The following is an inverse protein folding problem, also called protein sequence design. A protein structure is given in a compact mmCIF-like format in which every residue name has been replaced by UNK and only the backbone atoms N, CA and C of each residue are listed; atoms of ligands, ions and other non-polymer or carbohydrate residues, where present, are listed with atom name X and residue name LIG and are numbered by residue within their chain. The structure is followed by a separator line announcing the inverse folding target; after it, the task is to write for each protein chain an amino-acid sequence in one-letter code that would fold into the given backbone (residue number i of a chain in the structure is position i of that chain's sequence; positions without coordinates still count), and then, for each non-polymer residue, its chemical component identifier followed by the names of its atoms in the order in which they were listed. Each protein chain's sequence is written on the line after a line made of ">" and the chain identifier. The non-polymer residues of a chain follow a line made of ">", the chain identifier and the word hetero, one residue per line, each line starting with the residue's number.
data_IF_261873554229
#
_entry.id   IF_261873554229
#
_cell.length_a   1.000
_cell.length_b   1.000
_cell.length_c   1.000
_cell.angle_alpha   90.00
_cell.angle_beta   90.00
_cell.angle_gamma   90.00
#
_symmetry.space_group_name_H-M   'P 1'
#
loop_
_entity.id
_entity.type
_entity.pdbx_description
1 polymer ?
#
# COMPACT_ATOMS: atom_id res chain seq x y z
N UNK A 1 4.65 -28.67 -66.27
CA UNK A 1 3.69 -28.50 -64.86
C UNK A 1 4.77 -29.30 -63.85
N UNK A 2 5.95 -28.32 -63.64
CA UNK A 2 6.74 -29.71 -62.87
C UNK A 2 7.73 -28.66 -62.05
N UNK A 3 7.56 -27.43 -61.94
CA UNK A 3 9.02 -26.16 -62.27
C UNK A 3 8.22 -25.67 -60.66
N UNK A 4 6.75 -25.59 -60.19
CA UNK A 4 6.25 -24.97 -59.36
C UNK A 4 6.10 -25.60 -57.98
N UNK A 5 7.05 -26.02 -57.34
CA UNK A 5 6.60 -27.23 -56.15
C UNK A 5 7.53 -27.13 -54.83
N UNK A 6 9.31 -26.43 -55.42
CA UNK A 6 10.31 -26.33 -54.28
C UNK A 6 10.81 -25.14 -53.96
N UNK A 7 9.88 -24.13 -54.44
CA UNK A 7 10.39 -22.57 -53.71
C UNK A 7 9.14 -21.97 -52.74
N UNK A 8 8.71 -22.98 -52.06
CA UNK A 8 7.64 -22.66 -50.96
C UNK A 8 8.06 -23.45 -50.06
N UNK A 9 9.40 -24.18 -49.37
CA UNK A 9 9.30 -24.91 -48.29
C UNK A 9 10.49 -24.21 -47.58
N UNK A 10 11.47 -23.72 -47.86
CA UNK A 10 12.56 -22.73 -47.65
C UNK A 10 12.25 -21.40 -46.65
N UNK A 11 11.06 -20.92 -47.03
CA UNK A 11 10.99 -19.21 -46.81
C UNK A 11 10.23 -19.40 -45.30
N UNK A 12 9.76 -20.48 -44.59
CA UNK A 12 9.21 -21.14 -43.08
C UNK A 12 9.80 -21.20 -42.37
N UNK A 13 11.05 -22.04 -42.82
CA UNK A 13 12.34 -22.43 -41.26
C UNK A 13 13.18 -21.14 -41.04
N UNK A 14 13.31 -20.05 -41.10
CA UNK A 14 14.03 -19.47 -40.57
C UNK A 14 13.75 -17.82 -39.95
N UNK A 15 12.69 -18.03 -39.35
CA UNK A 15 11.77 -17.09 -38.22
C UNK A 15 11.24 -17.74 -37.34
N UNK A 16 11.69 -18.89 -36.61
CA UNK A 16 11.36 -19.26 -35.31
C UNK A 16 12.59 -19.73 -34.84
N UNK A 17 14.06 -19.03 -34.67
CA UNK A 17 14.67 -19.05 -33.33
C UNK A 17 13.44 -18.51 -32.41
N UNK A 18 12.55 -19.46 -31.89
CA UNK A 18 12.63 -19.37 -30.49
C UNK A 18 13.73 -19.19 -29.76
N UNK A 19 13.53 -17.22 -29.44
CA UNK A 19 14.46 -16.66 -28.22
C UNK A 19 13.69 -17.32 -27.17
N UNK A 20 14.00 -18.54 -26.87
CA UNK A 20 13.81 -19.30 -25.71
C UNK A 20 14.35 -18.30 -24.90
N UNK A 21 13.64 -17.43 -24.13
CA UNK A 21 14.42 -16.59 -22.90
C UNK A 21 14.90 -17.76 -22.10
N UNK A 22 15.92 -18.04 -22.12
CA UNK A 22 16.74 -18.63 -21.04
C UNK A 22 16.36 -17.52 -20.04
N UNK A 23 15.82 -18.12 -19.37
CA UNK A 23 15.77 -17.55 -17.88
C UNK A 23 17.00 -17.12 -16.75
N UNK A 24 16.93 -15.83 -16.61
CA UNK A 24 18.16 -15.32 -16.57
C UNK A 24 18.77 -16.06 -14.96
N UNK A 25 19.77 -16.23 -14.81
CA UNK A 25 20.27 -17.82 -13.89
C UNK A 25 20.47 -16.63 -13.08
N UNK A 26 19.21 -16.38 -11.68
CA UNK A 26 19.19 -14.94 -10.73
C UNK A 26 19.77 -15.97 -9.25
N UNK A 27 20.95 -16.01 -8.95
CA UNK A 27 20.87 -16.38 -7.23
C UNK A 27 21.50 -15.02 -6.30
N UNK A 28 21.13 -15.13 -5.40
CA UNK A 28 21.07 -14.04 -4.40
C UNK A 28 22.07 -14.49 -3.22
N UNK A 29 22.90 -13.72 -2.66
CA UNK A 29 24.14 -14.37 -1.45
C UNK A 29 23.18 -14.32 -0.61
N UNK A 30 23.17 -15.65 0.43
CA UNK A 30 22.03 -15.77 1.30
C UNK A 30 22.56 -14.86 2.84
N UNK A 31 21.72 -14.59 3.24
CA UNK A 31 21.44 -14.05 4.54
C UNK A 31 21.06 -15.15 5.74
N UNK A 32 21.68 -14.97 6.61
CA UNK A 32 21.51 -16.34 8.38
C UNK A 32 20.42 -15.44 8.48
N UNK A 33 19.33 -16.54 8.97
CA UNK A 33 17.88 -15.88 9.89
C UNK A 33 18.17 -15.33 10.88
N UNK A 34 17.66 -14.76 11.55
CA UNK A 34 18.20 -13.71 12.83
C UNK A 34 17.73 -14.68 13.73
N UNK A 35 18.34 -15.21 15.02
CA UNK A 35 18.63 -16.11 16.17
C UNK A 35 18.45 -15.21 17.01
N UNK A 36 19.41 -14.29 17.74
CA UNK A 36 19.20 -13.15 18.26
C UNK A 36 18.24 -12.14 18.21
N UNK A 37 17.99 -11.17 19.63
CA UNK A 37 17.01 -11.17 19.81
C UNK A 37 17.68 -9.39 18.95
N UNK A 38 18.94 -8.98 19.18
CA UNK A 38 20.01 -7.81 18.59
C UNK A 38 19.88 -7.83 17.11
N UNK A 39 19.92 -9.25 16.51
CA UNK A 39 19.66 -9.54 15.14
C UNK A 39 18.23 -9.68 14.15
N UNK A 40 16.92 -9.66 15.24
CA UNK A 40 15.82 -9.65 14.77
C UNK A 40 15.60 -7.77 14.50
N UNK A 41 16.47 -7.00 15.23
CA UNK A 41 16.49 -5.99 15.25
C UNK A 41 16.88 -4.85 14.29
N UNK A 42 17.98 -5.66 13.89
CA UNK A 42 19.40 -5.05 12.75
C UNK A 42 18.66 -5.60 11.38
N UNK A 43 19.26 -4.17 10.42
CA UNK A 43 18.53 -4.38 9.24
C UNK A 43 20.07 -5.76 8.57
N UNK A 44 18.94 -7.00 7.75
CA UNK A 44 19.84 -7.58 7.06
C UNK A 44 19.61 -8.10 6.04
N UNK A 45 20.10 -7.75 4.95
CA UNK A 45 19.97 -7.77 3.63
C UNK A 45 21.43 -8.12 2.45
N UNK A 46 20.52 -9.13 1.76
CA UNK A 46 21.89 -9.62 0.70
C UNK A 46 22.56 -8.44 0.14
N UNK A 47 23.72 -8.57 0.20
CA UNK A 47 25.25 -7.80 -0.74
C UNK A 47 25.28 -7.81 -2.02
N UNK A 48 25.02 -9.16 -2.59
CA UNK A 48 25.21 -9.59 -4.16
C UNK A 48 24.19 -10.20 -4.82
N UNK A 49 24.28 -10.38 -5.62
CA UNK A 49 23.05 -10.86 -6.80
C UNK A 49 23.99 -11.35 -8.14
N UNK A 50 23.84 -12.73 -8.55
CA UNK A 50 24.83 -13.44 -9.67
C UNK A 50 23.74 -13.10 -10.78
N UNK A 51 23.45 -12.26 -11.42
CA UNK A 51 23.06 -12.81 -12.81
C UNK A 51 23.75 -13.19 -13.87
N UNK A 52 23.48 -14.18 -14.72
CA UNK A 52 23.88 -15.03 -15.47
C UNK A 52 25.33 -15.27 -15.20
N UNK A 53 25.81 -15.67 -13.99
CA UNK A 53 27.27 -16.12 -13.65
C UNK A 53 28.07 -14.64 -13.69
N UNK A 54 27.80 -13.53 -13.67
CA UNK A 54 28.00 -12.23 -13.26
C UNK A 54 27.87 -11.51 -11.87
N UNK A 55 28.65 -10.95 -10.92
CA UNK A 55 28.29 -10.77 -9.75
C UNK A 55 27.73 -9.25 -9.92
N UNK A 56 26.73 -8.53 -9.17
CA UNK A 56 26.63 -7.55 -8.89
C UNK A 56 26.56 -6.85 -7.15
N UNK A 57 26.66 -5.69 -6.61
CA UNK A 57 26.76 -5.52 -5.60
C UNK A 57 24.98 -5.13 -5.65
N UNK A 58 24.46 -5.08 -4.33
CA UNK A 58 23.45 -4.18 -4.15
C UNK A 58 23.47 -4.37 -2.75
N UNK A 59 22.33 -3.57 -2.05
CA UNK A 59 22.37 -3.39 -0.58
C UNK A 59 20.53 -2.71 -0.63
N UNK A 60 20.56 -1.65 0.49
CA UNK A 60 19.17 -1.17 1.12
C UNK A 60 19.73 0.43 0.73
N UNK A 61 18.62 1.24 0.68
CA UNK A 61 18.90 2.10 1.04
C UNK A 61 17.24 2.91 1.88
N UNK A 62 17.42 3.28 2.78
CA UNK A 62 16.25 3.89 3.48
C UNK A 62 15.79 5.29 2.82
N UNK A 63 14.69 5.30 2.71
CA UNK A 63 13.80 6.41 2.14
C UNK A 63 13.50 7.01 3.11
N UNK A 64 12.65 7.07 3.73
CA UNK A 64 12.14 7.50 5.25
C UNK A 64 11.88 6.54 6.14
N UNK A 65 12.28 7.06 7.80
CA UNK A 65 11.66 6.41 8.47
C UNK A 65 9.96 7.26 9.75
N UNK A 66 9.49 6.58 10.43
CA UNK A 66 8.14 7.30 10.80
C UNK A 66 8.91 8.25 11.78
N UNK A 67 8.15 9.26 11.90
CA UNK A 67 8.68 9.97 12.66
C UNK A 67 9.80 11.03 11.97
N UNK A 68 10.39 10.75 11.54
CA UNK A 68 11.49 11.49 10.68
C UNK A 68 11.15 12.90 10.17
N UNK A 69 11.27 13.87 10.17
CA UNK A 69 10.48 15.15 9.59
C UNK A 69 11.28 14.89 8.25
N UNK A 70 10.56 15.71 6.74
CA UNK A 70 10.91 15.70 5.81
C UNK A 70 10.15 16.62 5.00
N UNK A 71 11.20 18.13 4.95
CA UNK A 71 10.29 19.22 4.44
C UNK A 71 9.96 19.51 6.11
N UNK A 72 8.72 20.07 5.91
CA UNK A 72 7.55 20.39 6.63
C UNK A 72 6.66 19.34 7.63
N UNK A 73 6.56 18.40 6.76
CA UNK A 73 5.89 17.22 7.59
C UNK A 73 6.99 16.01 8.55
N UNK A 74 5.84 16.15 9.33
CA UNK A 74 6.38 14.12 9.88
C UNK A 74 5.93 13.05 9.17
N UNK A 75 6.72 12.50 8.74
CA UNK A 75 6.33 11.12 8.20
C UNK A 75 5.49 10.14 9.00
N UNK A 76 4.41 9.28 8.36
CA UNK A 76 3.49 8.51 9.29
C UNK A 76 3.11 8.71 10.60
N UNK A 77 2.42 10.74 10.61
CA UNK A 77 1.65 11.07 11.87
C UNK A 77 0.20 11.06 11.09
N UNK A 78 -0.51 10.52 11.64
CA UNK A 78 -2.21 9.98 11.46
C UNK A 78 -2.89 11.89 11.78
N UNK A 79 -3.76 12.04 10.70
CA UNK A 79 -4.74 13.41 10.53
C UNK A 79 -5.77 13.26 10.85
N UNK A 80 -6.76 13.90 12.06
CA UNK A 80 -7.95 13.74 11.74
C UNK A 80 -8.70 14.23 10.68
N UNK A 81 -9.74 14.47 10.53
CA UNK A 81 -10.88 14.77 9.40
C UNK A 81 -10.54 16.20 9.17
N UNK A 82 -10.26 16.83 9.84
CA UNK A 82 -9.78 18.41 9.60
C UNK A 82 -8.31 18.67 9.32
N UNK A 83 -7.70 17.74 9.21
CA UNK A 83 -6.33 17.87 9.16
C UNK A 83 -5.39 18.22 10.11
N UNK A 84 -5.75 17.90 10.90
CA UNK A 84 -4.98 18.26 12.45
C UNK A 84 -3.91 16.71 12.95
N UNK A 85 -3.18 17.43 13.31
CA UNK A 85 -2.07 16.01 13.76
C UNK A 85 -3.02 15.58 14.89
N UNK A 86 -2.95 13.72 14.58
CA UNK A 86 -3.56 13.53 16.15
C UNK A 86 -2.40 13.00 16.98
N UNK A 87 -2.92 13.54 18.44
CA UNK A 87 -1.74 13.29 19.58
C UNK A 87 -1.81 12.40 20.69
N UNK A 88 -1.39 11.91 21.02
CA UNK A 88 -1.62 10.83 22.65
C UNK A 88 -1.79 11.88 23.73
N UNK A 89 -2.53 11.16 24.68
CA UNK A 89 -2.91 11.91 26.07
C UNK A 89 -2.10 13.20 26.31
N UNK A 90 -0.85 12.93 25.81
CA UNK A 90 -0.05 14.08 26.71
C UNK A 90 0.39 15.55 25.50
N UNK A 91 -0.35 14.91 24.40
CA UNK A 91 -0.05 16.27 23.32
C UNK A 91 1.22 15.86 22.47
N UNK A 92 1.73 14.49 22.24
CA UNK A 92 2.74 14.32 21.58
C UNK A 92 1.99 13.89 20.29
N UNK A 93 2.49 14.18 18.85
CA UNK A 93 1.64 13.21 17.91
C UNK A 93 2.00 12.07 18.13
N UNK A 94 1.23 11.10 17.51
CA UNK A 94 0.96 9.16 17.42
C UNK A 94 1.79 9.45 16.32
N UNK A 95 2.86 8.61 16.02
CA UNK A 95 3.52 8.22 15.26
C UNK A 95 3.29 6.96 14.73
N UNK A 96 2.61 6.78 13.59
CA UNK A 96 2.58 5.20 13.24
C UNK A 96 3.87 4.21 12.92
N UNK A 97 4.53 3.17 13.15
CA UNK A 97 5.46 2.23 12.55
C UNK A 97 5.02 1.28 12.18
N UNK A 98 4.03 1.43 11.67
CA UNK A 98 3.37 0.38 10.47
C UNK A 98 3.12 0.55 9.10
N UNK A 99 3.92 0.96 9.21
CA UNK A 99 4.23 1.24 7.05
C UNK A 99 3.82 -0.67 6.72
N UNK A 100 3.33 -0.10 5.28
CA UNK A 100 2.70 -1.46 4.72
C UNK A 100 3.04 -0.72 3.21
N UNK A 101 2.27 -1.28 2.22
CA UNK A 101 2.72 -1.26 0.88
C UNK A 101 3.28 0.10 0.63
N UNK A 102 3.90 0.39 0.18
CA UNK A 102 4.68 1.57 -0.45
C UNK A 102 5.03 1.68 -2.52
N UNK A 103 3.99 2.78 -3.29
CA UNK A 103 3.72 2.45 -4.76
C UNK A 103 5.15 3.50 -4.81
N UNK A 104 5.80 3.22 -5.81
CA UNK A 104 6.22 4.11 -6.70
C UNK A 104 5.81 4.70 -8.06
N UNK A 105 5.46 6.11 -8.03
CA UNK A 105 4.56 6.82 -8.95
C UNK A 105 5.50 7.87 -10.43
N UNK A 106 6.16 7.36 -11.06
CA UNK A 106 6.55 8.30 -12.06
C UNK A 106 5.23 9.02 -12.72
N UNK A 107 5.33 10.39 -12.48
CA UNK A 107 3.68 11.33 -12.99
C UNK A 107 4.77 12.07 -14.02
N UNK A 108 4.81 12.19 -15.11
CA UNK A 108 5.31 13.57 -16.01
C UNK A 108 6.94 13.28 -15.81
N UNK A 109 7.63 14.60 -15.19
CA UNK A 109 9.27 14.39 -14.74
C UNK A 109 9.27 14.43 -13.18
N UNK A 110 7.70 14.24 -12.68
CA UNK A 110 8.34 14.07 -11.25
C UNK A 110 8.40 12.03 -11.01
N UNK A 111 9.02 12.09 -10.08
CA UNK A 111 8.64 10.57 -9.10
C UNK A 111 8.47 10.64 -7.65
N UNK A 112 7.00 10.32 -7.28
CA UNK A 112 6.24 10.43 -5.85
C UNK A 112 6.44 8.80 -5.93
N UNK A 113 6.26 8.32 -4.46
CA UNK A 113 5.67 7.64 -3.78
C UNK A 113 4.59 8.09 -3.11
N UNK A 114 3.33 6.63 -3.03
CA UNK A 114 2.01 7.12 -1.48
C UNK A 114 2.84 5.61 -0.95
N UNK A 115 2.93 5.93 0.51
CA UNK A 115 3.45 4.53 1.87
C UNK A 115 1.90 5.19 2.45
N UNK A 116 1.12 4.15 2.40
CA UNK A 116 0.17 3.80 3.99
C UNK A 116 0.66 3.23 5.19
N UNK A 117 0.09 3.41 6.16
CA UNK A 117 0.50 3.16 7.24
C UNK A 117 -0.99 2.43 8.17
N UNK A 118 -0.78 1.20 8.41
CA UNK A 118 -1.97 -0.22 8.54
C UNK A 118 -2.18 0.49 10.18
N UNK A 119 -2.52 1.47 10.38
CA UNK A 119 -3.05 1.91 11.70
C UNK A 119 -4.31 2.45 11.87
N UNK A 120 -4.70 3.04 12.86
CA UNK A 120 -6.45 3.70 12.85
C UNK A 120 -6.19 4.98 13.84
N UNK A 121 -6.35 6.05 13.79
CA UNK A 121 -6.72 6.04 12.25
C UNK A 121 -5.46 6.16 11.33
N UNK A 122 -5.95 5.25 10.06
CA UNK A 122 -4.69 5.02 8.96
C UNK A 122 -4.06 6.41 8.75
N UNK A 123 -2.90 6.62 7.72
CA UNK A 123 -2.41 7.65 7.28
C UNK A 123 -1.80 7.06 5.86
N UNK A 124 -2.44 8.01 4.82
CA UNK A 124 -1.49 7.66 3.51
C UNK A 124 -0.23 8.70 3.10
N UNK A 125 0.46 8.78 3.04
CA UNK A 125 1.46 9.96 2.61
C UNK A 125 2.11 10.06 1.26
N UNK A 126 1.86 11.21 0.60
CA UNK A 126 2.77 11.46 -0.54
C UNK A 126 3.66 12.03 -0.26
N UNK A 127 5.26 11.46 -1.04
CA UNK A 127 6.81 11.27 -0.89
C UNK A 127 6.98 12.24 -2.43
N UNK A 128 7.47 13.31 -2.71
CA UNK A 128 8.12 13.75 -3.99
C UNK A 128 9.79 13.14 -3.67
N UNK A 129 10.83 12.43 -4.59
CA UNK A 129 11.63 11.77 -4.39
C UNK A 129 12.44 11.87 -5.81
N UNK A 130 13.68 12.45 -5.28
CA UNK A 130 14.82 12.63 -6.39
C UNK A 130 15.19 11.15 -6.45
N UNK A 131 15.67 11.16 -7.89
CA UNK A 131 16.58 9.29 -8.18
C UNK A 131 18.21 10.35 -8.32
N UNK A 132 19.36 9.87 -8.06
CA UNK A 132 20.40 9.94 -7.79
C UNK A 132 20.99 9.47 -9.20
N UNK A 133 22.33 9.75 -9.43
CA UNK A 133 22.56 9.28 -11.03
C UNK A 133 23.23 7.79 -10.74
N UNK A 134 23.29 6.74 -9.19
CA UNK A 134 23.55 5.93 -9.23
C UNK A 134 22.19 4.82 -8.80
N UNK A 135 21.04 5.40 -8.78
CA UNK A 135 19.69 5.27 -8.68
C UNK A 135 18.93 5.42 -6.80
N UNK A 136 19.41 5.75 -6.92
CA UNK A 136 19.28 6.15 -5.01
C UNK A 136 18.21 6.88 -5.12
N UNK A 137 17.25 6.73 -4.25
CA UNK A 137 15.71 7.69 -3.92
C UNK A 137 16.02 8.42 -2.53
N UNK A 138 15.73 9.52 -2.74
CA UNK A 138 16.02 10.42 -1.21
C UNK A 138 14.33 11.23 -1.37
N UNK A 139 14.04 11.01 -0.49
CA UNK A 139 12.55 11.83 0.05
C UNK A 139 12.72 13.65 -0.21
N UNK A 140 12.28 14.16 -1.47
CA UNK A 140 12.01 15.75 -1.09
C UNK A 140 11.37 16.58 -0.29
N UNK A 141 10.13 15.62 0.03
CA UNK A 141 9.30 16.55 0.91
C UNK A 141 8.46 15.32 0.56
N UNK A 142 7.32 15.56 1.34
CA UNK A 142 6.42 14.56 2.49
C UNK A 142 4.95 15.11 2.77
N UNK A 143 3.85 14.77 2.72
CA UNK A 143 2.59 14.97 3.73
C UNK A 143 1.96 14.21 3.88
N UNK A 144 0.95 14.15 5.00
CA UNK A 144 -0.33 13.46 4.56
C UNK A 144 -1.12 13.75 3.60
N UNK A 145 -1.82 12.50 2.33
CA UNK A 145 -3.13 12.74 1.80
C UNK A 145 -4.37 13.23 2.91
N UNK A 146 -5.05 14.49 1.96
CA UNK A 146 -6.76 14.78 2.55
C UNK A 146 -7.74 13.34 2.30
N UNK A 147 -8.14 12.88 2.95
CA UNK A 147 -8.69 11.48 3.04
C UNK A 147 -10.16 11.82 3.72
N UNK A 148 -10.28 12.87 3.86
CA UNK A 148 -12.15 13.46 4.47
C UNK A 148 -12.76 13.52 3.56
N UNK A 149 -12.64 13.55 2.14
CA UNK A 149 -13.87 13.22 0.88
C UNK A 149 -13.99 11.34 0.83
N UNK A 150 -13.66 11.01 1.66
CA UNK A 150 -13.68 9.28 2.24
C UNK A 150 -13.88 8.82 3.33
N UNK A 151 -14.00 9.88 4.39
CA UNK A 151 -14.52 9.23 5.63
C UNK A 151 -13.02 8.59 6.28
N UNK A 152 -12.07 9.12 5.76
CA UNK A 152 -10.59 8.56 6.52
C UNK A 152 -10.24 7.23 5.91
N UNK A 153 -9.59 6.32 6.43
CA UNK A 153 -8.60 5.18 5.61
C UNK A 153 -8.56 4.35 7.23
N UNK A 154 -9.06 3.14 6.69
CA UNK A 154 -8.79 2.34 7.95
C UNK A 154 -8.02 0.87 7.74
N UNK A 155 -7.04 0.73 8.18
CA UNK A 155 -6.32 -0.80 8.63
C UNK A 155 -5.76 -1.29 7.09
N UNK A 156 -5.02 -0.05 6.38
CA UNK A 156 -4.17 0.18 4.70
C UNK A 156 -3.21 -1.23 4.66
N UNK A 157 -3.30 -2.79 4.42
CA UNK A 157 -2.42 -3.70 4.25
C UNK A 157 -1.80 -3.52 2.92
N UNK A 158 -2.03 -4.52 2.23
CA UNK A 158 -0.90 -4.40 0.71
C UNK A 158 -1.57 -2.86 0.21
N UNK A 159 -1.09 -3.44 -1.34
CA UNK A 159 -1.67 -2.59 -2.38
C UNK A 159 -1.02 -2.87 -3.92
N UNK A 160 -1.72 -1.90 -4.58
CA UNK A 160 -0.63 -2.31 -6.16
C UNK A 160 -0.43 -0.56 -6.91
N UNK A 161 0.39 -0.49 -7.51
CA UNK A 161 -0.01 0.46 -8.79
C UNK A 161 -0.63 -0.26 -9.73
N UNK A 162 -1.70 0.73 -10.09
CA UNK A 162 -3.04 -0.05 -10.86
C UNK A 162 -2.21 0.52 -12.34
N UNK A 163 -2.43 -0.29 -13.43
CA UNK A 163 -2.24 -0.31 -15.33
C UNK A 163 -1.90 1.05 -15.33
N UNK A 164 -3.08 2.10 -14.76
CA UNK A 164 -2.73 3.80 -15.01
C UNK A 164 -2.38 4.42 -14.17
N UNK A 165 -1.63 3.92 -13.32
CA UNK A 165 -0.29 4.41 -12.45
C UNK A 165 -0.61 5.46 -11.55
N UNK A 166 -1.96 4.41 -10.90
CA UNK A 166 -2.59 5.21 -9.71
C UNK A 166 -2.12 4.07 -8.50
N UNK A 167 -2.01 4.29 -7.05
CA UNK A 167 -2.00 4.02 -5.57
C UNK A 167 -3.38 3.15 -5.29
N UNK A 168 -3.12 1.72 -5.56
CA UNK A 168 -4.73 0.83 -5.10
C UNK A 168 -4.01 0.42 -3.93
N UNK A 169 -4.43 1.13 -2.77
CA UNK A 169 -4.33 0.29 -1.25
C UNK A 169 -5.54 -0.81 -1.24
N UNK A 170 -5.80 -1.02 0.13
CA UNK A 170 -6.79 -1.93 0.86
C UNK A 170 -7.20 -1.25 2.04
N UNK A 171 -8.31 -1.89 2.54
CA UNK A 171 -9.19 -1.82 3.91
C UNK A 171 -9.18 -2.78 4.76
N UNK A 172 -8.25 -3.21 5.59
CA UNK A 172 -8.74 -5.20 5.89
C UNK A 172 -9.73 -5.16 7.15
N UNK A 173 -9.68 -6.23 7.91
CA UNK A 173 -10.25 -6.54 8.53
C UNK A 173 -11.79 -5.66 9.24
N UNK A 174 -12.76 -5.47 7.84
CA UNK A 174 -14.35 -4.38 8.14
C UNK A 174 -14.50 -4.89 9.47
N UNK A 175 -14.81 -3.74 10.22
CA UNK A 175 -15.65 -3.57 11.65
C UNK A 175 -16.87 -4.31 11.34
N UNK A 176 -17.37 -5.20 12.49
CA UNK A 176 -18.68 -5.68 12.72
C UNK A 176 -19.76 -4.96 13.16
N UNK A 177 -20.59 -4.48 12.37
CA UNK A 177 -21.58 -3.25 12.24
C UNK A 177 -22.57 -3.66 13.33
N UNK A 178 -23.07 -4.91 13.82
CA UNK A 178 -23.95 -5.96 14.17
C UNK A 178 -23.42 -5.78 15.68
N UNK A 179 -22.04 -6.21 16.07
CA UNK A 179 -21.65 -5.76 17.40
C UNK A 179 -21.65 -4.58 18.14
N UNK A 180 -21.46 -3.14 17.01
CA UNK A 180 -21.23 -2.16 17.43
C UNK A 180 -23.13 -1.55 17.53
N UNK A 181 -23.75 -1.89 16.76
CA UNK A 181 -25.64 -1.79 17.30
C UNK A 181 -25.85 -2.40 18.48
N UNK A 182 -25.75 -3.73 18.56
CA UNK A 182 -26.25 -4.31 19.49
C UNK A 182 -25.52 -4.12 20.52
N UNK A 183 -24.87 -3.58 21.09
CA UNK A 183 -23.50 -2.86 22.26
C UNK A 183 -24.51 -2.32 22.92
N UNK A 184 -24.78 -2.54 24.37
CA UNK A 184 -25.17 -1.47 25.41
C UNK A 184 -24.54 -0.91 26.11
N UNK A 185 -22.70 -1.02 26.22
CA UNK A 185 -21.46 -0.37 26.99
C UNK A 185 -20.56 0.03 26.18
N UNK A 186 -19.54 0.42 26.23
CA UNK A 186 -18.23 0.72 25.31
C UNK A 186 -17.32 -0.62 25.54
N UNK A 187 -17.72 -1.64 26.57
CA UNK A 187 -16.68 -2.63 27.00
C UNK A 187 -17.35 -3.81 26.61
N UNK A 188 -18.33 -3.81 25.48
CA UNK A 188 -18.48 -4.59 24.83
C UNK A 188 -18.34 -4.43 23.66
N UNK A 189 -17.90 -3.55 23.17
CA UNK A 189 -16.89 -3.36 22.21
C UNK A 189 -15.61 -3.44 21.87
N UNK A 190 -14.85 -4.30 21.11
CA UNK A 190 -13.87 -4.35 20.93
C UNK A 190 -12.64 -3.25 20.71
N UNK A 191 -11.89 -3.48 21.61
CA UNK A 191 -11.24 -1.77 21.84
C UNK A 191 -10.34 -1.45 20.15
N UNK A 192 -9.89 -2.96 19.30
CA UNK A 192 -9.66 -2.84 18.40
C UNK A 192 -9.69 -1.68 17.41
N UNK A 193 -11.21 -1.34 17.63
CA UNK A 193 -11.96 -0.18 16.66
C UNK A 193 -12.23 1.03 16.99
N UNK A 194 -11.95 1.16 18.50
CA UNK A 194 -11.99 2.31 19.14
C UNK A 194 -10.82 3.54 18.81
N UNK A 195 -9.91 3.00 19.08
CA UNK A 195 -9.04 4.34 17.77
C UNK A 195 -9.13 4.80 16.66
N UNK A 196 -10.15 4.22 15.67
CA UNK A 196 -10.57 4.98 14.52
C UNK A 196 -11.83 7.00 15.22
N UNK A 197 -12.57 6.79 17.01
CA UNK A 197 -12.73 7.26 16.89
C UNK A 197 -12.17 9.03 16.95
N UNK A 198 -10.43 8.83 16.68
CA UNK A 198 -10.40 10.34 16.50
C UNK A 198 -10.32 10.76 15.91
N UNK A 199 -10.19 9.93 14.78
CA UNK A 199 -10.46 10.43 13.03
C UNK A 199 -11.45 12.25 13.15
N UNK A 200 -12.82 11.53 13.66
CA UNK A 200 -13.46 12.36 13.99
C UNK A 200 -13.50 13.46 15.22
N UNK A 201 -12.50 13.66 15.51
CA UNK A 201 -12.38 14.26 17.03
C UNK A 201 -12.62 13.75 18.18
N UNK A 202 -13.18 12.67 18.17
CA UNK A 202 -13.26 12.05 19.61
C UNK A 202 -11.90 11.12 20.51
N UNK A 203 -11.78 11.47 21.38
CA UNK A 203 -10.61 10.83 22.56
C UNK A 203 -11.49 9.66 22.77
N UNK A 204 -10.68 8.53 22.48
CA UNK A 204 -11.20 7.31 22.52
C UNK A 204 -11.49 6.78 25.07
N UNK A 205 -10.78 7.87 25.41
CA UNK A 205 -10.70 7.36 26.52
C UNK A 205 -11.73 8.22 27.07
N UNK A 206 -12.24 9.92 26.47
CA UNK A 206 -13.35 10.47 27.03
C UNK A 206 -14.42 9.68 26.67
N UNK A 207 -15.15 9.09 25.49
CA UNK A 207 -16.26 9.29 24.36
C UNK A 207 -17.12 8.26 25.03
N UNK A 208 -18.23 8.17 24.95
CA UNK A 208 -19.48 7.62 25.66
C UNK A 208 -19.80 6.81 24.14
N UNK A 209 -20.82 5.23 24.67
CA UNK A 209 -21.18 4.96 23.61
C UNK A 209 -21.60 5.77 22.41
N UNK A 210 -22.69 6.89 22.61
CA UNK A 210 -23.12 7.58 22.04
C UNK A 210 -22.51 8.39 21.19
N UNK A 211 -21.11 8.93 21.65
CA UNK A 211 -20.27 9.75 21.01
C UNK A 211 -19.15 8.82 19.83
N UNK A 212 -19.35 7.72 20.37
CA UNK A 212 -18.50 6.57 19.29
C UNK A 212 -19.43 6.01 18.37
N UNK A 213 -20.42 5.60 18.43
CA UNK A 213 -21.40 5.44 17.47
C UNK A 213 -21.78 7.04 16.50
N UNK A 214 -21.12 7.91 16.86
CA UNK A 214 -21.50 9.28 16.10
C UNK A 214 -20.45 9.34 14.91
N UNK A 215 -19.35 9.40 15.89
CA UNK A 215 -17.73 8.86 15.20
C UNK A 215 -17.33 8.34 14.47
N UNK A 216 -17.84 7.01 14.48
CA UNK A 216 -17.60 5.81 13.77
C UNK A 216 -18.77 5.36 13.14
N UNK A 217 -19.00 5.06 11.72
CA UNK A 217 -19.62 4.55 10.98
C UNK A 217 -18.56 2.89 10.19
N UNK A 218 -19.21 1.29 10.25
CA UNK A 218 -18.78 0.52 10.14
C UNK A 218 -18.52 0.48 8.56
N UNK A 219 -19.64 0.70 8.33
CA UNK A 219 -20.08 0.19 6.68
C UNK A 219 -18.88 1.07 5.81
N UNK A 220 -18.54 2.28 6.26
CA UNK A 220 -17.21 2.90 5.31
C UNK A 220 -15.88 2.30 4.99
N UNK A 221 -15.69 1.21 5.81
CA UNK A 221 -14.39 0.88 5.70
C UNK A 221 -14.74 -0.58 5.17
N UNK A 222 -13.87 -1.15 4.53
CA UNK A 222 -13.24 -2.69 4.33
C UNK A 222 -13.56 -2.40 2.79
N UNK A 223 -12.97 -1.53 2.03
CA UNK A 223 -12.76 -1.44 0.91
C UNK A 223 -11.02 -1.44 -0.17
N UNK A 224 -11.17 -1.67 -1.48
CA UNK A 224 -9.79 -0.97 -2.07
C UNK A 224 -9.96 0.47 -2.28
N UNK A 225 -9.07 1.05 -1.89
CA UNK A 225 -8.68 2.30 -1.79
C UNK A 225 -7.78 2.98 -3.09
N UNK A 226 -7.99 3.79 -3.63
CA UNK A 226 -7.25 4.16 -4.76
C UNK A 226 -6.95 6.00 -4.90
N UNK A 227 -5.64 5.87 -4.79
CA UNK A 227 -5.28 7.79 -4.27
C UNK A 227 -4.69 7.73 -6.27
N UNK A 228 -5.17 9.06 -7.08
CA UNK A 228 -4.25 9.56 -7.72
C UNK A 228 -3.50 10.97 -7.68
N UNK A 229 -2.50 10.80 -8.37
CA UNK A 229 -1.29 11.98 -8.28
C UNK A 229 -1.21 12.39 -9.42
N UNK A 230 -1.04 14.27 -9.20
CA UNK A 230 -0.90 14.80 -10.76
C UNK A 230 0.55 15.14 -10.51
N UNK A 231 1.42 15.81 -11.58
CA UNK A 231 2.19 16.31 -11.61
C UNK A 231 2.95 17.27 -10.80
N UNK A 232 1.46 18.17 -10.38
CA UNK A 232 1.76 19.05 -9.72
C UNK A 232 1.43 18.87 -7.73
N UNK A 233 1.27 17.49 -7.72
CA UNK A 233 1.52 16.95 -6.45
C UNK A 233 -0.17 16.74 -5.80
N UNK A 234 -0.78 17.34 -6.84
CA UNK A 234 -2.50 17.21 -6.45
C UNK A 234 -2.81 15.02 -6.53
N UNK A 235 -3.19 15.28 -5.13
CA UNK A 235 -3.86 14.21 -4.88
C UNK A 235 -5.92 13.93 -4.44
N UNK A 236 -6.49 12.68 -5.25
CA UNK A 236 -7.85 12.53 -5.23
C UNK A 236 -7.87 10.81 -4.51
N UNK A 237 -8.62 10.64 -3.95
CA UNK A 237 -8.31 9.08 -3.25
C UNK A 237 -10.51 8.95 -3.23
N UNK A 238 -10.73 7.78 -3.35
CA UNK A 238 -11.20 7.11 -4.07
C UNK A 238 -11.72 5.51 -3.60
N UNK A 239 -12.67 5.55 -2.72
CA UNK A 239 -12.81 3.66 -2.26
C UNK A 239 -13.75 3.35 -3.78
N UNK A 240 -13.43 2.23 -3.92
CA UNK A 240 -14.55 0.91 -4.65
C UNK A 240 -14.91 0.41 -4.63
N UNK A 241 -16.41 0.63 -4.29
CA UNK A 241 -17.16 -0.02 -3.11
C UNK A 241 -18.09 -1.12 -3.99
N UNK A 242 -17.78 -1.19 -5.47
CA UNK A 242 -18.25 -2.11 -6.17
C UNK A 242 -17.83 -3.55 -6.49
N UNK A 243 -16.32 -3.17 -6.08
CA UNK A 243 -15.21 -4.64 -5.83
C UNK A 243 -16.13 -5.22 -4.35
N UNK A 244 -16.78 -4.88 -3.07
CA UNK A 244 -17.26 -5.81 -2.52
C UNK A 244 -16.64 -4.84 -1.28
N UNK A 245 -17.24 -5.07 -0.10
CA UNK A 245 -16.48 -5.47 1.44
C UNK A 245 -16.54 -6.92 1.67
N UNK A 246 -15.08 -6.68 2.68
CA UNK A 246 -14.25 -7.88 2.82
C UNK A 246 -12.91 -7.42 3.35
N UNK A 247 -11.84 -8.08 4.36
CA UNK A 247 -10.80 -8.17 4.73
C UNK A 247 -9.85 -7.90 3.40
N UNK A 248 -9.77 -6.63 2.75
CA UNK A 248 -9.08 -6.63 1.65
C UNK A 248 -7.39 -6.74 1.70
N UNK A 249 -6.69 -7.69 1.88
CA UNK A 249 -5.53 -7.75 2.04
C UNK A 249 -4.74 -7.09 0.49
N UNK A 250 -5.38 -7.49 -0.67
CA UNK A 250 -4.75 -6.67 -2.52
C UNK A 250 -5.98 -6.18 -3.14
N UNK A 251 -6.02 -5.85 -3.91
CA UNK A 251 -6.50 -5.63 -4.69
C UNK A 251 -6.26 -5.43 -6.53
N UNK A 252 -5.62 -6.57 -6.97
CA UNK A 252 -4.72 -6.53 -8.08
C UNK A 252 -5.90 -6.32 -9.02
N UNK A 253 -5.67 -5.15 -10.39
CA UNK A 253 -6.11 -4.55 -11.32
C UNK A 253 -5.18 -5.36 -12.46
N UNK A 254 -5.78 -6.28 -13.43
CA UNK A 254 -5.14 -6.81 -14.40
C UNK A 254 -4.81 -5.95 -15.40
N UNK A 255 -3.56 -6.41 -16.59
CA UNK A 255 -3.91 -5.28 -17.85
C UNK A 255 -4.15 -4.70 -18.32
N UNK A 256 -5.90 -6.07 -18.72
CA UNK A 256 -7.29 -5.52 -19.26
C UNK A 256 -7.72 -4.01 -19.13
N UNK A 257 -7.33 -3.42 -17.84
CA UNK A 257 -7.93 -1.99 -17.10
C UNK A 257 -9.13 -2.37 -16.70
N UNK A 258 -9.97 -3.63 -16.70
CA UNK A 258 -11.12 -3.42 -16.39
C UNK A 258 -11.37 -5.10 -14.81
N UNK A 259 -10.50 -6.00 -15.34
CA UNK A 259 -10.63 -7.18 -14.56
C UNK A 259 -9.64 -6.63 -13.24
N UNK A 260 -10.55 -7.16 -11.80
CA UNK A 260 -9.40 -6.74 -10.54
C UNK A 260 -9.29 -8.35 -9.44
N UNK A 261 -8.81 -9.12 -9.42
CA UNK A 261 -8.67 -9.73 -8.59
C UNK A 261 -8.35 -9.18 -7.03
N UNK A 262 -9.05 -9.72 -6.17
CA UNK A 262 -9.69 -9.27 -4.75
C UNK A 262 -8.92 -10.30 -3.97
N UNK A 263 -7.84 -10.44 -2.33
CA UNK A 263 -7.91 -11.58 -2.00
C UNK A 263 -8.85 -10.79 -0.33
N UNK A 264 -9.45 -11.85 0.03
CA UNK A 264 -9.39 -11.59 1.63
C UNK A 264 -8.72 -12.22 2.58
N UNK A 265 -8.22 -11.43 3.32
CA UNK A 265 -7.11 -11.87 4.47
C UNK A 265 -8.05 -12.70 5.65
N UNK A 266 -8.00 -13.86 5.74
CA UNK A 266 -8.22 -14.45 7.07
C UNK A 266 -8.38 -16.53 6.39
N UNK A 267 -8.76 -16.75 7.84
CA UNK A 267 -8.83 -18.29 7.54
C UNK A 267 -9.95 -18.53 7.09
N UNK A 268 -10.10 -19.81 5.87
CA UNK A 268 -11.57 -19.84 5.12
C UNK A 268 -12.04 -19.08 4.62
N UNK A 269 -11.67 -18.01 3.63
CA UNK A 269 -12.47 -16.75 3.33
C UNK A 269 -11.79 -16.94 1.85
N UNK A 270 -12.65 -15.81 1.00
CA UNK A 270 -12.92 -15.78 -0.47
C UNK A 270 -11.48 -15.32 -1.61
N UNK A 271 -11.62 -15.81 -2.45
CA UNK A 271 -10.75 -15.21 -3.94
C UNK A 271 -11.30 -14.50 -4.61
N UNK A 272 -11.64 -12.91 -4.68
CA UNK A 272 -13.21 -12.73 -5.45
C UNK A 272 -12.19 -11.87 -7.19
N UNK A 273 -13.28 -11.99 -7.64
CA UNK A 273 -13.34 -11.47 -9.41
C UNK A 273 -14.20 -10.57 -9.33
N UNK A 274 -13.80 -9.15 -10.03
CA UNK A 274 -14.25 -7.61 -10.34
C UNK A 274 -14.13 -7.79 -11.48
N UNK A 275 -15.33 -7.73 -12.62
CA UNK A 275 -15.28 -6.96 -13.58
C UNK A 275 -15.66 -5.35 -13.79
N UNK A 276 -15.42 -4.53 -14.52
CA UNK A 276 -16.03 -3.21 -14.56
C UNK A 276 -16.56 -2.75 -15.82
#
# INVERSE_FOLDING_TARGET
>A
MAKLRTAFLAATAMIAINTAANAAEISFKPVDAPAEDAAKRALNSTTSVTIDGTEHNIGWNTIARSGQKIGDATFGVPVDAAGNIITDASGKPIVSDDADFTSLLPVGNKLFSITHFETRPAAMYLSELSQDANGNLAPISTRPIDLSGIDGLWVPCAGAVTPWGSHLGSEEYPPNAREIDAASSLSEIDDYVTPMARYNGVDPKLMTLGMFREAFKPYRYGFPVEVKVTEAGETSAAKHYAMGRVAVELAYVLPDQKTAYISDDGTNVGLFRFVA
#
